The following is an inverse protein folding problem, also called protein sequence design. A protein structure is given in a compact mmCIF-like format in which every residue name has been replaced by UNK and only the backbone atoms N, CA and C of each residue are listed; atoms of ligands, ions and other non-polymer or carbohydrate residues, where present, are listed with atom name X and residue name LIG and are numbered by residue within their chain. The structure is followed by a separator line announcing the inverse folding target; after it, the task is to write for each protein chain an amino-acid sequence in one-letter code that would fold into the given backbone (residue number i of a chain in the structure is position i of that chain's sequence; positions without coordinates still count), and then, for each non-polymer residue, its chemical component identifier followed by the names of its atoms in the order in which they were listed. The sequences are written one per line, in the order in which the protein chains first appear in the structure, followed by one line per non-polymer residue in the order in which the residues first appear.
data_IF_836775683409
#
_entry.id   IF_836775683409
#
_cell.length_a   1.000
_cell.length_b   1.000
_cell.length_c   1.000
_cell.angle_alpha   90.00
_cell.angle_beta   90.00
_cell.angle_gamma   90.00
#
_symmetry.space_group_name_H-M   'P 1'
#
loop_
_entity.id
_entity.type
_entity.pdbx_description
1 polymer ?
#
# COMPACT_ATOMS: atom_id res chain seq x y z
N UNK A 1 6.21 24.99 13.82
CA UNK A 1 5.97 26.44 14.13
C UNK A 1 6.71 27.58 12.90
N UNK A 2 7.53 27.03 12.60
CA UNK A 2 8.36 27.70 11.18
C UNK A 2 6.95 28.04 10.06
N UNK A 3 6.51 26.92 9.75
CA UNK A 3 5.36 27.33 8.92
C UNK A 3 4.50 27.95 9.42
N UNK A 4 4.27 28.60 10.89
CA UNK A 4 3.45 29.24 10.94
C UNK A 4 4.05 30.96 10.96
N UNK A 5 4.82 30.59 11.36
CA UNK A 5 5.97 32.09 11.47
C UNK A 5 6.03 32.61 9.91
N UNK A 6 6.38 32.28 9.05
CA UNK A 6 6.30 32.10 7.40
C UNK A 6 4.69 32.56 7.02
N UNK A 7 3.37 32.07 7.22
CA UNK A 7 2.34 32.49 7.04
C UNK A 7 2.10 33.70 7.85
N UNK A 8 2.86 34.30 8.86
CA UNK A 8 2.10 35.26 9.84
C UNK A 8 3.64 36.87 8.80
N UNK A 9 4.11 36.38 8.82
CA UNK A 9 5.39 37.23 8.80
C UNK A 9 6.03 37.36 7.08
N UNK A 10 5.99 36.06 6.13
CA UNK A 10 6.19 36.07 5.03
C UNK A 10 7.42 36.03 4.71
N UNK A 11 8.51 35.97 5.92
CA UNK A 11 9.50 36.04 5.73
C UNK A 11 10.27 34.36 5.10
N UNK A 12 10.93 34.44 3.80
CA UNK A 12 11.43 33.42 3.21
C UNK A 12 12.50 32.62 3.93
N UNK A 13 13.50 32.61 5.02
CA UNK A 13 13.98 32.19 5.96
C UNK A 13 13.37 30.94 6.69
N UNK A 14 12.16 31.46 7.19
CA UNK A 14 11.46 30.03 7.52
C UNK A 14 11.08 29.42 6.94
N UNK A 15 10.76 29.55 5.60
CA UNK A 15 10.78 28.26 4.31
C UNK A 15 11.69 27.14 4.39
N UNK A 16 13.16 27.81 4.33
CA UNK A 16 14.17 26.84 4.26
C UNK A 16 13.96 25.83 5.44
N UNK A 17 14.30 26.75 6.74
CA UNK A 17 13.80 25.80 8.23
C UNK A 17 12.88 24.50 7.63
N UNK A 18 11.82 24.58 7.31
CA UNK A 18 10.26 23.75 6.78
C UNK A 18 11.23 22.92 5.51
N UNK A 19 11.46 22.78 4.66
CA UNK A 19 12.47 22.26 3.53
C UNK A 19 13.87 21.54 4.67
N UNK A 20 14.61 22.05 5.67
CA UNK A 20 15.59 20.74 6.07
C UNK A 20 14.95 20.03 7.03
N UNK A 21 13.75 20.30 7.73
CA UNK A 21 13.06 19.15 8.36
C UNK A 21 12.61 18.49 7.70
N UNK A 22 11.61 18.70 6.59
CA UNK A 22 11.11 17.75 5.22
C UNK A 22 11.92 16.71 5.24
N UNK A 23 13.79 17.15 4.83
CA UNK A 23 14.30 16.56 4.34
C UNK A 23 14.83 15.51 5.12
N UNK A 24 15.46 16.17 6.70
CA UNK A 24 15.18 15.32 8.31
C UNK A 24 14.50 14.11 8.35
N UNK A 25 13.00 14.61 7.58
CA UNK A 25 11.87 13.25 7.88
C UNK A 25 11.98 12.45 7.26
N UNK A 26 12.45 12.66 5.75
CA UNK A 26 12.59 11.76 4.33
C UNK A 26 14.05 11.14 4.94
N UNK A 27 14.93 11.16 4.93
CA UNK A 27 16.24 10.80 5.66
C UNK A 27 16.09 9.63 6.76
N UNK A 28 15.00 10.35 8.11
CA UNK A 28 15.14 9.65 9.31
C UNK A 28 13.70 8.73 8.78
N UNK A 29 12.76 8.71 7.77
CA UNK A 29 12.13 8.38 7.64
C UNK A 29 12.44 6.95 6.44
N UNK A 30 13.85 6.95 5.93
CA UNK A 30 14.12 6.08 4.78
C UNK A 30 14.51 5.06 6.03
N UNK A 31 13.54 3.35 6.26
CA UNK A 31 13.99 2.51 6.56
C UNK A 31 15.09 2.02 6.49
N UNK A 32 15.90 1.96 7.42
CA UNK A 32 17.56 1.30 7.98
C UNK A 32 17.32 -0.29 7.61
N UNK A 33 16.00 -0.52 6.73
CA UNK A 33 16.39 -2.65 6.33
C UNK A 33 14.83 -2.13 4.48
N UNK A 34 15.32 -1.57 4.25
CA UNK A 34 14.90 -2.13 2.20
C UNK A 34 15.79 -2.54 2.01
N UNK A 35 15.61 -3.97 2.41
CA UNK A 35 16.34 -5.04 1.95
C UNK A 35 15.04 -5.35 0.78
N UNK A 36 15.72 -5.35 -1.10
CA UNK A 36 15.04 -5.69 -1.97
C UNK A 36 14.72 -7.11 -1.67
N UNK A 37 14.19 -8.29 -0.88
CA UNK A 37 13.95 -9.31 -1.04
C UNK A 37 14.03 -10.20 0.50
N UNK A 38 14.64 -8.74 1.40
CA UNK A 38 13.92 -9.12 2.97
C UNK A 38 12.25 -10.03 2.88
N UNK A 39 12.39 -11.11 3.65
CA UNK A 39 10.82 -12.04 3.95
C UNK A 39 9.77 -11.27 4.98
N UNK A 40 10.79 -10.64 5.37
CA UNK A 40 10.20 -9.81 7.13
C UNK A 40 9.72 -8.78 6.63
N UNK A 41 10.39 -7.90 5.37
CA UNK A 41 9.31 -6.44 5.10
C UNK A 41 8.16 -6.99 4.61
N UNK A 42 7.67 -5.83 5.24
CA UNK A 42 6.27 -5.73 5.04
C UNK A 42 5.50 -5.13 3.85
N UNK A 43 6.50 -4.74 2.83
CA UNK A 43 6.16 -4.77 0.99
C UNK A 43 6.64 -5.91 0.47
N UNK A 44 7.54 -6.65 1.08
CA UNK A 44 7.77 -7.67 0.00
C UNK A 44 6.46 -8.72 0.55
N UNK A 45 5.81 -8.91 2.02
CA UNK A 45 4.87 -9.60 2.18
C UNK A 45 3.69 -9.23 1.50
N UNK A 46 3.06 -7.52 1.41
CA UNK A 46 2.09 -7.40 0.57
C UNK A 46 1.89 -7.62 -0.84
N UNK A 47 3.23 -7.62 -1.46
CA UNK A 47 3.68 -8.29 -2.98
C UNK A 47 3.31 -9.29 -2.88
N UNK A 48 3.88 -10.67 -2.23
CA UNK A 48 3.43 -11.69 -2.38
C UNK A 48 1.83 -11.96 -2.12
N UNK A 49 1.47 -11.87 -0.94
CA UNK A 49 -0.11 -11.77 -0.99
C UNK A 49 -1.01 -11.26 -1.86
N UNK A 50 -0.58 -10.26 -3.15
CA UNK A 50 -1.07 -9.35 -4.23
C UNK A 50 -0.76 -11.24 -5.14
N UNK A 51 -0.06 -11.36 -5.32
CA UNK A 51 0.38 -12.40 -6.49
C UNK A 51 -0.46 -13.68 -5.94
N UNK A 52 -0.38 -14.10 -4.84
CA UNK A 52 -0.77 -15.29 -4.29
C UNK A 52 -3.09 -15.15 -4.74
N UNK A 53 -2.94 -13.79 -4.75
CA UNK A 53 -4.35 -13.14 -4.87
C UNK A 53 -5.05 -13.42 -6.08
N UNK A 54 -3.80 -12.87 -7.29
CA UNK A 54 -4.00 -13.36 -8.49
C UNK A 54 -3.69 -14.15 -9.02
N UNK A 55 -2.83 -15.33 -8.69
CA UNK A 55 -3.12 -16.85 -8.75
C UNK A 55 -4.51 -17.70 -8.92
N UNK A 56 -5.00 -17.15 -7.50
CA UNK A 56 -6.36 -17.43 -7.25
C UNK A 56 -7.56 -17.11 -7.97
N UNK A 57 -7.17 -15.99 -8.58
CA UNK A 57 -8.54 -15.28 -9.45
C UNK A 57 -8.00 -15.83 -11.00
N UNK A 58 -7.15 -15.85 -11.10
CA UNK A 58 -6.17 -16.73 -12.49
C UNK A 58 -7.13 -18.42 -12.57
N UNK A 59 -7.14 -18.76 -11.43
CA UNK A 59 -7.18 -20.14 -11.83
C UNK A 59 -9.00 -20.11 -11.68
N UNK A 60 -9.51 -19.07 -11.47
CA UNK A 60 -11.13 -19.13 -11.19
C UNK A 60 -11.79 -18.32 -12.53
N UNK A 61 -10.85 -18.51 -13.85
CA UNK A 61 -10.85 -17.50 -15.24
C UNK A 61 -10.48 -16.16 -15.03
N UNK A 62 -10.13 -15.68 -14.62
CA UNK A 62 -9.87 -14.35 -14.45
C UNK A 62 -7.87 -13.86 -14.41
N UNK A 63 -7.80 -14.50 -15.50
CA UNK A 63 -5.85 -14.68 -16.08
C UNK A 63 -5.19 -13.28 -15.56
N UNK A 64 -5.47 -12.40 -15.84
CA UNK A 64 -4.99 -11.04 -15.58
C UNK A 64 -5.42 -10.28 -14.56
N UNK A 65 -5.47 -10.77 -13.65
CA UNK A 65 -6.37 -10.59 -11.81
C UNK A 65 -5.13 -9.26 -11.86
N UNK A 66 -3.93 -9.08 -12.04
CA UNK A 66 -2.86 -8.21 -11.76
C UNK A 66 -2.97 -6.79 -12.54
N UNK A 67 -4.02 -6.49 -13.67
CA UNK A 67 -3.95 -5.48 -14.57
C UNK A 67 -5.85 -4.91 -13.72
N UNK A 68 -5.97 -5.67 -13.37
CA UNK A 68 -7.50 -5.09 -13.32
C UNK A 68 -7.49 -3.98 -12.21
N UNK A 69 -8.27 -3.09 -12.78
CA UNK A 69 -8.76 -1.72 -11.59
C UNK A 69 -9.17 -2.38 -10.57
N UNK A 70 -8.55 -1.70 -9.22
CA UNK A 70 -8.60 -1.94 -7.73
C UNK A 70 -10.09 -2.45 -7.77
N UNK A 71 -11.14 -1.70 -8.19
CA UNK A 71 -12.34 -1.48 -7.97
C UNK A 71 -12.85 -3.28 -8.56
N UNK A 72 -12.70 -3.31 -9.70
CA UNK A 72 -12.70 -4.53 -10.26
C UNK A 72 -12.04 -5.59 -9.80
N UNK A 73 -11.04 -5.70 -8.94
CA UNK A 73 -10.19 -6.64 -7.90
C UNK A 73 -10.95 -7.07 -7.15
N UNK A 74 -11.77 -6.18 -6.44
CA UNK A 74 -12.16 -6.00 -5.02
C UNK A 74 -13.22 -6.91 -5.52
N UNK A 75 -14.21 -5.96 -6.29
CA UNK A 75 -15.41 -7.30 -6.92
C UNK A 75 -15.86 -8.71 -7.66
N UNK A 76 -14.90 -9.03 -7.67
CA UNK A 76 -13.82 -10.55 -8.44
C UNK A 76 -13.56 -11.24 -6.76
N UNK A 77 -12.85 -10.61 -5.85
CA UNK A 77 -12.75 -11.43 -4.60
C UNK A 77 -13.86 -11.74 -3.69
N UNK A 78 -14.66 -10.45 -3.71
CA UNK A 78 -16.52 -10.48 -3.07
C UNK A 78 -16.89 -11.45 -3.57
N UNK A 79 -16.94 -11.86 -4.87
CA UNK A 79 -17.65 -12.67 -5.61
C UNK A 79 -17.25 -13.84 -5.48
N UNK A 80 -15.86 -14.43 -5.23
CA UNK A 80 -15.77 -15.79 -5.07
C UNK A 80 -15.47 -16.11 -3.46
N UNK A 81 -15.69 -15.67 -2.65
CA UNK A 81 -16.16 -15.37 -0.91
C UNK A 81 -17.35 -16.28 -1.07
N UNK A 82 -18.14 -14.94 -1.77
CA UNK A 82 -19.52 -15.49 -1.68
C UNK A 82 -19.90 -16.61 -2.38
N UNK A 83 -19.40 -16.82 -3.29
CA UNK A 83 -19.03 -18.80 -3.81
C UNK A 83 -18.58 -19.40 -3.33
N UNK A 84 -17.76 -19.60 -2.60
CA UNK A 84 -17.16 -20.30 -1.52
C UNK A 84 -18.20 -20.70 -0.40
N UNK A 85 -18.92 -18.98 0.43
CA UNK A 85 -19.87 -19.64 1.32
C UNK A 85 -21.16 -20.67 0.84
N UNK A 86 -21.43 -20.30 -0.30
CA UNK A 86 -22.79 -21.05 -0.51
C UNK A 86 -22.39 -22.39 -1.14
N UNK A 87 -21.21 -22.89 -1.32
CA UNK A 87 -20.54 -24.03 -2.03
C UNK A 87 -20.28 -25.04 -0.18
N UNK A 88 -19.59 -24.20 0.27
CA UNK A 88 -19.32 -25.01 1.88
C UNK A 88 -20.40 -24.05 3.39
N UNK A 89 -21.14 -24.85 2.83
CA UNK A 89 -22.52 -24.17 4.06
C UNK A 89 -22.05 -24.26 5.84
N UNK A 90 -21.01 -24.96 5.75
CA UNK A 90 -21.07 -25.84 7.17
C UNK A 90 -19.29 -25.41 7.93
N UNK A 91 -19.49 -23.97 8.12
CA UNK A 91 -18.30 -23.18 9.13
C UNK A 91 -18.65 -22.16 9.40
N UNK A 92 -19.49 -22.17 10.38
CA UNK A 92 -20.42 -21.48 11.53
C UNK A 92 -20.61 -22.61 12.70
#
# INVERSE_FOLDING_TARGET
MALCDYLLSGEASYLKIVEEVDRWLLEAARPDVFHDGDPDNVLTSMHRNFENLCALLAETGTPDAGNLPVFQFQARLAWLERKKQREHPEGL
#
